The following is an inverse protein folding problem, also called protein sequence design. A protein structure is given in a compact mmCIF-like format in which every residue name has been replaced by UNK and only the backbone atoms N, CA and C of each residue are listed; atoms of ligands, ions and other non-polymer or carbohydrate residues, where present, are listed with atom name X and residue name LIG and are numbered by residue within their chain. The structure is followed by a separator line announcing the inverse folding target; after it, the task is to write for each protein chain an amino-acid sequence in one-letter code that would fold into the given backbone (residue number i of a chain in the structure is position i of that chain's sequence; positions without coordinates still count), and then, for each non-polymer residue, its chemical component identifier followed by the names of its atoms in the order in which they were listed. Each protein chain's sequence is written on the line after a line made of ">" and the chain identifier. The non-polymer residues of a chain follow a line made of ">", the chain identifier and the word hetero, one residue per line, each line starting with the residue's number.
data_IF_837800655480
#
_entry.id   IF_837800655480
#
_cell.length_a   1.000
_cell.length_b   1.000
_cell.length_c   1.000
_cell.angle_alpha   90.00
_cell.angle_beta   90.00
_cell.angle_gamma   90.00
#
_symmetry.space_group_name_H-M   'P 1'
#
loop_
_entity.id
_entity.type
_entity.pdbx_description
1 polymer ?
#
# COMPACT_ATOMS: atom_id res chain seq x y z
N UNK A 1 -4.80 -23.32 -25.96
CA UNK A 1 -4.90 -23.23 -24.25
C UNK A 1 -6.59 -22.59 -24.50
N UNK A 2 -6.80 -23.50 -23.07
CA UNK A 2 -7.97 -23.65 -22.58
C UNK A 2 -8.50 -22.50 -21.54
N UNK A 3 -9.39 -21.69 -21.36
CA UNK A 3 -10.28 -20.86 -20.77
C UNK A 3 -9.71 -21.29 -19.15
N UNK A 4 -9.24 -22.03 -18.60
CA UNK A 4 -9.06 -22.73 -17.38
C UNK A 4 -7.87 -22.22 -16.47
N UNK A 5 -6.40 -22.67 -17.53
CA UNK A 5 -5.41 -22.14 -17.90
C UNK A 5 -5.11 -20.44 -17.81
N UNK A 6 -6.01 -20.05 -18.17
CA UNK A 6 -6.29 -18.62 -18.54
C UNK A 6 -6.52 -17.91 -16.78
N UNK A 7 -7.57 -18.49 -16.48
CA UNK A 7 -8.35 -18.06 -14.97
C UNK A 7 -7.00 -18.68 -14.30
N UNK A 8 -6.46 -19.66 -13.88
CA UNK A 8 -5.27 -20.27 -13.05
C UNK A 8 -4.33 -18.65 -12.91
N UNK A 9 -3.90 -18.50 -14.50
CA UNK A 9 -3.00 -17.16 -14.38
C UNK A 9 -3.97 -15.90 -14.09
N UNK A 10 -4.88 -15.50 -14.01
CA UNK A 10 -5.44 -14.23 -13.57
C UNK A 10 -5.55 -14.48 -12.10
N UNK A 11 -6.08 -15.79 -11.75
CA UNK A 11 -6.11 -16.01 -10.03
C UNK A 11 -4.54 -15.67 -8.91
N UNK A 12 -3.62 -15.80 -9.82
CA UNK A 12 -2.23 -15.86 -9.29
C UNK A 12 -1.75 -14.71 -9.17
N UNK A 13 -1.84 -13.94 -10.48
CA UNK A 13 -1.82 -12.43 -10.95
C UNK A 13 -2.54 -11.72 -9.64
N UNK A 14 -3.95 -12.01 -9.75
CA UNK A 14 -4.61 -11.22 -8.01
C UNK A 14 -4.22 -11.60 -6.57
N UNK A 15 -3.75 -12.83 -6.51
CA UNK A 15 -3.16 -13.34 -5.64
C UNK A 15 -1.40 -12.65 -5.28
N UNK A 16 -1.00 -12.55 -5.90
CA UNK A 16 0.36 -11.64 -6.36
C UNK A 16 0.15 -10.42 -5.75
N UNK A 17 -0.79 -9.50 -6.78
CA UNK A 17 -0.84 -8.22 -6.76
C UNK A 17 -1.94 -7.83 -5.08
N UNK A 18 -2.34 -9.03 -4.57
CA UNK A 18 -3.12 -8.56 -3.54
C UNK A 18 -1.82 -8.94 -2.10
N UNK A 19 -1.08 -9.73 -2.49
CA UNK A 19 0.18 -9.97 -1.44
C UNK A 19 1.34 -8.15 -1.52
N UNK A 20 1.40 -8.28 -3.16
CA UNK A 20 2.14 -6.81 -3.19
C UNK A 20 1.54 -5.73 -2.70
N UNK A 21 0.71 -5.38 -2.61
CA UNK A 21 -0.69 -4.51 -1.83
C UNK A 21 -0.37 -4.34 -0.21
N UNK A 22 -0.49 -5.80 0.27
CA UNK A 22 -0.10 -5.88 1.87
C UNK A 22 1.38 -5.37 1.81
N UNK A 23 2.24 -5.71 1.20
CA UNK A 23 3.93 -5.46 1.36
C UNK A 23 4.19 -4.37 1.35
N UNK A 24 3.89 -3.80 0.55
CA UNK A 24 4.61 -2.65 -0.11
C UNK A 24 3.50 -1.14 0.49
N UNK A 25 2.25 -1.19 0.07
CA UNK A 25 1.84 0.11 0.01
C UNK A 25 1.08 0.12 2.15
N UNK A 26 1.28 -1.48 2.50
CA UNK A 26 1.15 -1.29 4.05
C UNK A 26 -0.49 -1.43 3.75
N UNK A 27 -1.37 -2.40 5.29
CA UNK A 27 -2.27 -2.79 5.58
C UNK A 27 -2.62 -1.70 6.32
N UNK A 28 -3.31 -0.26 5.47
CA UNK A 28 -3.63 1.20 6.08
C UNK A 28 -5.08 0.53 7.10
N UNK A 29 -6.09 -0.57 7.06
CA UNK A 29 -6.43 -1.05 8.07
C UNK A 29 -6.13 -1.16 9.15
N UNK A 30 -4.92 -2.05 9.02
CA UNK A 30 -4.16 -2.60 10.61
C UNK A 30 -3.58 -1.66 10.66
N UNK A 31 -2.66 -1.13 10.35
CA UNK A 31 -2.15 0.79 10.84
C UNK A 31 -3.45 1.63 11.62
N UNK A 32 -4.37 1.72 10.96
CA UNK A 32 -5.59 2.59 11.71
C UNK A 32 -6.09 1.54 12.85
N UNK A 33 -6.46 0.04 13.55
CA UNK A 33 -6.29 -0.30 14.55
C UNK A 33 -5.41 0.08 15.43
N UNK A 34 -4.46 -0.49 14.83
CA UNK A 34 -3.10 -0.26 15.74
C UNK A 34 -2.70 1.16 16.09
N UNK A 35 -2.94 1.89 15.84
CA UNK A 35 -3.22 3.57 15.80
C UNK A 35 -4.49 3.93 16.61
N UNK A 36 -5.65 3.07 16.60
CA UNK A 36 -6.72 3.23 17.68
C UNK A 36 -5.81 3.11 19.44
N UNK A 37 -5.21 1.29 19.34
CA UNK A 37 -4.69 0.73 19.94
C UNK A 37 -3.78 1.30 20.98
N UNK A 38 -3.37 2.13 20.45
CA UNK A 38 -2.09 2.90 20.47
C UNK A 38 -2.55 4.29 21.76
N UNK A 39 -3.34 4.69 20.94
CA UNK A 39 -3.99 6.00 21.33
C UNK A 39 -4.61 5.66 22.57
N UNK A 40 -5.24 4.72 22.57
CA UNK A 40 -6.26 4.16 23.88
C UNK A 40 -4.98 4.02 25.06
N UNK A 41 -4.15 3.05 24.89
CA UNK A 41 -3.07 2.93 25.57
C UNK A 41 -2.54 4.13 26.26
N UNK A 42 -2.02 5.64 25.48
CA UNK A 42 -1.65 6.37 26.09
C UNK A 42 -2.51 7.45 26.69
N UNK A 43 -3.94 7.25 26.30
CA UNK A 43 -4.93 7.61 27.16
C UNK A 43 -4.72 7.33 28.58
N UNK A 44 -4.64 6.01 28.59
CA UNK A 44 -4.81 5.13 29.95
C UNK A 44 -3.27 5.22 31.02
N UNK A 45 -2.40 5.38 29.93
CA UNK A 45 -1.26 5.74 31.23
C UNK A 45 -1.40 7.30 31.41
N UNK A 46 -1.57 8.04 30.64
CA UNK A 46 -1.85 9.78 30.86
C UNK A 46 -3.01 9.80 31.98
N UNK A 47 -3.75 8.98 32.39
CA UNK A 47 -4.96 9.07 33.29
C UNK A 47 -4.78 8.31 34.54
N UNK A 48 -3.33 7.70 34.83
CA UNK A 48 -2.94 7.19 36.14
C UNK A 48 -1.86 8.34 36.28
N UNK A 49 -1.30 9.02 35.40
CA UNK A 49 0.09 9.65 35.39
C UNK A 49 0.31 10.82 34.55
N UNK A 50 -0.96 11.77 34.93
CA UNK A 50 -1.81 13.41 34.52
C UNK A 50 -0.56 13.84 34.61
N UNK A 51 0.51 14.30 35.49
CA UNK A 51 2.16 15.51 35.64
C UNK A 51 3.08 15.07 34.85
N UNK A 52 3.32 13.86 33.93
CA UNK A 52 4.07 12.86 33.37
C UNK A 52 3.92 14.06 31.76
N UNK A 53 4.84 14.51 31.65
CA UNK A 53 5.22 15.39 30.68
C UNK A 53 5.47 14.47 29.13
N UNK A 54 6.41 13.34 29.34
CA UNK A 54 6.37 12.59 28.09
C UNK A 54 5.34 11.66 28.00
N UNK A 55 4.06 11.07 28.83
CA UNK A 55 2.96 10.42 28.47
C UNK A 55 2.64 11.98 27.65
N UNK A 56 2.54 12.95 28.09
CA UNK A 56 1.89 14.12 27.22
C UNK A 56 2.09 14.04 25.71
N UNK A 57 3.05 13.67 25.59
CA UNK A 57 4.18 14.08 24.15
C UNK A 57 3.24 12.94 23.62
N UNK A 58 3.63 11.62 24.14
CA UNK A 58 2.89 10.42 23.79
C UNK A 58 1.95 10.08 23.07
N UNK A 59 1.00 11.16 23.96
CA UNK A 59 -0.70 11.02 23.54
C UNK A 59 -0.97 12.10 22.43
N UNK A 60 -0.38 13.12 22.41
CA UNK A 60 -0.22 13.72 21.36
C UNK A 60 0.55 13.03 20.00
N UNK A 61 1.21 12.30 20.08
CA UNK A 61 2.30 11.70 18.71
C UNK A 61 1.13 10.74 18.41
N UNK A 62 0.53 9.89 19.30
CA UNK A 62 -0.27 8.60 19.14
C UNK A 62 -1.89 9.28 18.12
N UNK A 63 -2.01 10.06 19.13
CA UNK A 63 -3.69 10.68 18.49
C UNK A 63 -3.00 11.66 17.04
N UNK A 64 -2.40 11.86 16.61
CA UNK A 64 -1.91 12.66 15.29
C UNK A 64 -1.72 11.51 14.15
N UNK A 65 -1.02 10.16 14.66
CA UNK A 65 -1.33 8.94 13.88
C UNK A 65 -2.34 8.37 13.34
N UNK A 66 -3.18 8.44 14.68
CA UNK A 66 -5.17 7.78 14.70
C UNK A 66 -5.70 8.63 13.66
N UNK A 67 -5.35 10.20 13.72
CA UNK A 67 -6.18 11.15 13.08
C UNK A 67 -5.80 10.77 11.27
N UNK A 68 -4.85 10.98 11.22
CA UNK A 68 -3.99 11.00 9.77
C UNK A 68 -4.20 9.15 9.09
N UNK A 69 -4.32 8.57 10.31
CA UNK A 69 -4.90 6.94 9.44
C UNK A 69 -6.49 7.09 9.13
N UNK A 70 -6.97 7.01 10.17
CA UNK A 70 -8.51 7.67 10.10
C UNK A 70 -9.29 8.23 8.75
N UNK A 71 -8.28 9.83 8.84
CA UNK A 71 -8.57 10.47 7.12
C UNK A 71 -8.20 9.13 6.20
N UNK A 72 -7.09 8.39 5.66
CA UNK A 72 -6.51 7.37 5.10
C UNK A 72 -7.33 6.55 4.76
N UNK A 73 -8.32 6.12 5.71
CA UNK A 73 -9.12 4.78 5.22
C UNK A 73 -10.71 5.62 4.99
N UNK A 74 -11.04 6.65 5.42
CA UNK A 74 -11.99 7.64 4.99
C UNK A 74 -11.87 7.36 3.30
N UNK A 75 -10.84 8.37 3.03
CA UNK A 75 -10.37 8.54 1.87
C UNK A 75 -10.52 7.32 1.08
N UNK A 76 -10.13 6.18 1.01
CA UNK A 76 -9.96 4.90 0.19
C UNK A 76 -11.29 4.58 0.18
N UNK A 77 -12.25 4.48 1.12
CA UNK A 77 -14.01 4.43 0.99
C UNK A 77 -14.36 5.30 0.08
N UNK A 78 -14.12 6.40 0.04
CA UNK A 78 -14.96 7.65 -0.69
C UNK A 78 -14.78 7.19 -2.02
N UNK A 79 -13.31 7.17 -2.34
CA UNK A 79 -12.50 7.19 -3.87
C UNK A 79 -12.76 5.51 -4.82
N UNK A 80 -12.73 4.47 -4.02
CA UNK A 80 -12.70 3.09 -4.12
C UNK A 80 -11.44 2.93 -4.87
N UNK A 81 -10.16 3.63 -4.57
CA UNK A 81 -9.15 3.58 -5.41
C UNK A 81 -7.97 3.27 -4.39
N UNK A 82 -7.04 2.89 -4.58
CA UNK A 82 -5.60 3.24 -4.11
C UNK A 82 -5.21 4.37 -4.04
N UNK A 83 -5.41 5.59 -2.61
CA UNK A 83 -4.78 7.00 -2.99
C UNK A 83 -3.92 7.29 -1.66
N UNK A 84 -3.52 6.24 -1.18
CA UNK A 84 -2.18 6.74 -0.36
C UNK A 84 -1.68 5.28 -0.42
N UNK A 85 -0.03 5.24 0.49
CA UNK A 85 0.84 4.25 0.29
C UNK A 85 1.53 4.42 1.60
N UNK A 86 2.33 3.86 2.20
CA UNK A 86 3.24 3.83 3.42
C UNK A 86 4.66 3.22 3.00
N UNK A 87 5.23 4.74 2.94
CA UNK A 87 6.73 4.38 2.93
C UNK A 87 7.52 4.60 4.25
N UNK A 88 8.24 4.39 4.68
CA UNK A 88 9.43 3.98 6.02
C UNK A 88 8.22 4.71 6.89
N UNK A 89 6.92 4.01 7.53
CA UNK A 89 6.12 4.41 8.25
C UNK A 89 5.59 6.07 8.02
N UNK A 90 5.70 6.51 7.41
CA UNK A 90 4.97 8.02 6.77
C UNK A 90 4.00 7.19 5.69
N UNK A 91 2.10 7.96 5.68
CA UNK A 91 1.54 8.00 5.04
C UNK A 91 1.67 8.65 3.75
N UNK A 92 2.43 8.68 2.76
CA UNK A 92 1.79 9.08 1.19
C UNK A 92 0.57 9.45 0.82
N UNK A 93 0.15 10.20 0.55
CA UNK A 93 -0.91 10.68 0.22
C UNK A 93 -1.21 11.64 -1.28
N UNK A 94 -0.15 11.43 -1.99
CA UNK A 94 0.24 11.77 -3.69
C UNK A 94 0.25 11.36 -4.47
N UNK A 95 -0.37 11.35 -5.86
CA UNK A 95 -0.83 10.48 -6.68
C UNK A 95 0.21 9.79 -7.87
N UNK A 96 0.71 11.22 -7.91
CA UNK A 96 2.21 11.43 -8.53
C UNK A 96 3.30 10.07 -8.12
N UNK A 97 3.62 10.21 -7.01
CA UNK A 97 4.43 9.59 -6.07
C UNK A 97 4.21 8.49 -5.88
N UNK A 98 2.67 7.46 -5.58
CA UNK A 98 2.28 6.22 -5.57
C UNK A 98 2.36 5.96 -7.03
N UNK A 99 1.84 6.57 -8.40
CA UNK A 99 2.11 6.26 -9.58
C UNK A 99 3.55 5.43 -9.99
N UNK A 100 4.63 6.66 -9.64
CA UNK A 100 5.92 6.64 -9.67
C UNK A 100 6.39 5.51 -8.90
N UNK A 101 5.62 5.33 -8.14
CA UNK A 101 6.66 4.23 -6.68
C UNK A 101 6.02 2.88 -7.36
N UNK A 102 4.97 2.67 -8.15
CA UNK A 102 4.65 1.54 -8.29
C UNK A 102 4.95 1.25 -9.64
N UNK A 103 5.17 2.04 -10.36
CA UNK A 103 5.79 1.52 -12.06
C UNK A 103 6.85 1.33 -11.73
N UNK A 104 8.02 2.15 -10.86
CA UNK A 104 9.28 1.67 -10.46
C UNK A 104 9.54 0.36 -9.76
N UNK A 105 8.37 -0.26 -8.88
CA UNK A 105 8.73 -1.54 -8.57
C UNK A 105 8.30 -2.68 -9.18
N UNK A 106 7.38 -2.33 -10.27
CA UNK A 106 6.80 -2.89 -11.48
C UNK A 106 7.87 -3.26 -11.99
N UNK A 107 8.78 -2.23 -13.01
CA UNK A 107 9.70 -1.75 -13.73
C UNK A 107 10.83 -3.07 -12.72
N UNK A 108 11.25 -2.87 -11.68
CA UNK A 108 11.75 -3.55 -10.81
C UNK A 108 11.78 -4.88 -10.73
N UNK A 109 10.50 -5.41 -10.31
CA UNK A 109 10.12 -6.97 -10.84
C UNK A 109 9.67 -7.66 -12.23
N UNK A 110 9.79 -6.81 -13.46
CA UNK A 110 9.57 -7.50 -14.43
C UNK A 110 11.22 -7.12 -15.05
N UNK A 111 12.17 -6.53 -14.66
CA UNK A 111 13.28 -5.94 -14.97
C UNK A 111 14.29 -7.27 -13.73
N UNK A 112 13.79 -7.75 -12.89
CA UNK A 112 14.17 -8.66 -11.50
C UNK A 112 14.15 -9.92 -12.78
N UNK A 113 15.80 -10.23 -12.98
CA UNK A 113 16.09 -11.65 -13.91
C UNK A 113 15.64 -12.95 -12.80
N UNK A 114 14.59 -13.31 -12.48
CA UNK A 114 14.29 -14.49 -12.12
C UNK A 114 14.99 -15.64 -12.95
N UNK A 115 15.52 -16.79 -13.08
CA UNK A 115 16.74 -17.62 -13.87
C UNK A 115 15.80 -18.07 -14.79
N UNK A 116 14.17 -18.04 -14.92
CA UNK A 116 13.27 -18.16 -15.76
C UNK A 116 13.10 -17.18 -16.98
N UNK A 117 13.44 -16.07 -16.57
CA UNK A 117 13.54 -14.84 -17.73
C UNK A 117 14.52 -14.30 -18.47
N UNK A 118 15.42 -15.01 -18.44
CA UNK A 118 16.55 -15.18 -19.68
C UNK A 118 15.83 -15.49 -20.86
N UNK A 119 14.83 -15.68 -20.69
CA UNK A 119 13.99 -15.13 -22.68
C UNK A 119 12.76 -14.80 -22.11
N UNK A 120 12.45 -13.34 -21.59
CA UNK A 120 11.72 -12.51 -22.08
C UNK A 120 11.90 -11.15 -23.54
N UNK A 121 11.32 -11.72 -24.10
CA UNK A 121 11.72 -11.52 -25.44
C UNK A 121 11.40 -9.60 -25.31
N UNK A 122 12.49 -8.62 -25.18
CA UNK A 122 11.70 -7.32 -25.28
C UNK A 122 10.81 -6.72 -26.20
N UNK A 123 10.03 -7.87 -27.57
CA UNK A 123 9.31 -7.55 -28.43
C UNK A 123 7.85 -7.50 -27.34
N UNK A 124 7.72 -8.08 -26.12
CA UNK A 124 6.91 -8.23 -26.09
C UNK A 124 6.35 -7.00 -25.06
N UNK A 125 7.28 -5.80 -24.50
CA UNK A 125 7.45 -4.25 -24.01
C UNK A 125 6.68 -3.74 -25.08
N UNK A 126 7.72 -3.60 -26.44
CA UNK A 126 7.10 -2.92 -27.51
C UNK A 126 5.39 -3.10 -28.11
N UNK A 127 4.77 -4.00 -27.79
CA UNK A 127 3.56 -4.22 -28.50
C UNK A 127 2.32 -3.64 -27.24
N UNK A 128 2.99 -3.41 -26.07
CA UNK A 128 1.99 -2.76 -25.12
C UNK A 128 1.40 -1.06 -25.67
N UNK A 129 2.28 -0.75 -26.53
CA UNK A 129 1.90 0.64 -26.83
C UNK A 129 1.23 0.50 -27.86
N UNK A 130 0.11 -0.92 -28.30
CA UNK A 130 -0.93 -0.66 -29.78
C UNK A 130 -2.53 -0.70 -28.83
N UNK A 131 -2.34 -0.94 -28.14
CA UNK A 131 -3.92 -0.83 -27.74
C UNK A 131 -4.27 0.69 -27.95
N UNK A 132 -4.44 0.90 -28.85
CA UNK A 132 -4.97 2.69 -28.82
C UNK A 132 -6.65 2.18 -28.87
N UNK A 133 -7.23 3.33 -28.50
CA UNK A 133 -8.47 3.20 -28.23
C UNK A 133 -9.70 2.36 -29.48
N UNK A 134 -8.94 2.46 -30.40
CA UNK A 134 -10.05 2.07 -31.67
C UNK A 134 -9.63 1.03 -31.96
N UNK A 135 -10.03 0.14 -31.39
CA UNK A 135 -10.60 -1.42 -31.97
C UNK A 135 -11.81 -1.85 -30.68
#
# INVERSE_FOLDING_TARGET
>A
MGLHKILAKLKRLKNFLEKFQKMEIGDIPMMYNFAIERYIEAQSLLATNQKDSTLKTIEIDSKEKFLTTKRSVKKRKEKKRITTFILNGKIIDDYDSIIAHYFNHFKNIMLAKSSSSKKLNSNCLVHGNKLSLQQ
#
